data_IF_905596204597
#
_entry.id   IF_905596204597
#
_cell.length_a   1.000
_cell.length_b   1.000
_cell.length_c   1.000
_cell.angle_alpha   90.00
_cell.angle_beta   90.00
_cell.angle_gamma   90.00
#
_symmetry.space_group_name_H-M   'P 1'
#
loop_
_entity.id
_entity.type
_entity.pdbx_description
1 polymer ?
#
# COMPACT_ATOMS: atom_id res chain seq x y z
N UNK A 1 -26.87 27.37 -86.65
CA UNK A 1 -26.58 25.60 -86.07
C UNK A 1 -26.61 25.76 -84.62
N UNK A 2 -27.40 24.85 -84.17
CA UNK A 2 -28.15 24.46 -82.22
C UNK A 2 -26.94 23.63 -81.98
N UNK A 3 -26.11 23.95 -80.86
CA UNK A 3 -25.06 22.72 -80.17
C UNK A 3 -26.19 22.68 -78.76
N UNK A 4 -25.85 21.62 -78.50
CA UNK A 4 -26.70 21.18 -76.89
C UNK A 4 -25.69 20.89 -76.19
N UNK A 5 -26.10 20.87 -74.35
CA UNK A 5 -25.48 20.66 -73.63
C UNK A 5 -25.24 19.27 -73.33
N UNK A 6 -23.32 19.70 -72.71
CA UNK A 6 -23.15 18.66 -71.53
C UNK A 6 -22.71 19.54 -70.16
N UNK A 7 -22.70 19.29 -69.00
CA UNK A 7 -23.52 18.44 -68.37
C UNK A 7 -22.26 17.72 -67.60
N UNK A 8 -22.05 18.73 -66.34
CA UNK A 8 -20.80 17.92 -65.54
C UNK A 8 -21.51 18.17 -64.41
N UNK A 9 -21.44 16.82 -63.66
CA UNK A 9 -22.68 16.48 -62.40
C UNK A 9 -21.24 16.57 -61.64
N UNK A 10 -21.63 17.33 -60.54
CA UNK A 10 -20.45 17.73 -59.32
C UNK A 10 -20.72 16.21 -58.11
N UNK A 11 -19.94 15.37 -58.58
CA UNK A 11 -19.78 14.05 -57.70
C UNK A 11 -18.92 15.00 -56.22
N UNK A 12 -20.25 15.16 -55.45
CA UNK A 12 -19.71 15.07 -54.19
C UNK A 12 -18.88 13.88 -53.73
N UNK A 13 -17.36 14.00 -53.06
CA UNK A 13 -16.88 13.00 -52.56
C UNK A 13 -17.43 12.81 -51.14
N UNK A 14 -18.80 12.08 -50.98
CA UNK A 14 -18.87 11.92 -49.48
C UNK A 14 -18.34 11.37 -49.08
N UNK A 15 -17.75 11.79 -47.68
CA UNK A 15 -16.78 11.18 -46.54
C UNK A 15 -17.49 9.84 -46.37
N UNK A 16 -16.38 8.58 -46.25
CA UNK A 16 -16.96 7.56 -45.65
C UNK A 16 -16.90 7.78 -44.40
N UNK A 17 -18.59 8.43 -43.90
CA UNK A 17 -18.44 8.46 -41.73
C UNK A 17 -18.44 6.93 -41.63
N UNK A 18 -16.43 7.13 -40.63
CA UNK A 18 -15.81 6.12 -39.80
C UNK A 18 -16.83 6.34 -38.78
N UNK A 19 -18.17 5.41 -38.75
CA UNK A 19 -18.79 4.61 -37.54
C UNK A 19 -17.65 3.90 -37.14
N UNK A 20 -17.77 3.95 -36.21
CA UNK A 20 -16.54 3.09 -34.57
C UNK A 20 -18.06 2.50 -34.35
N UNK A 21 -18.41 1.48 -34.37
CA UNK A 21 -18.79 0.22 -33.22
C UNK A 21 -17.91 0.00 -32.55
N UNK A 22 -18.44 -0.49 -31.37
CA UNK A 22 -17.65 -1.20 -30.27
C UNK A 22 -16.64 -0.37 -29.48
N UNK A 23 -17.00 -0.46 -27.74
CA UNK A 23 -17.65 -1.16 -26.95
C UNK A 23 -18.69 -0.25 -26.23
N UNK A 24 -19.93 -0.35 -25.98
CA UNK A 24 -20.35 -0.61 -24.25
C UNK A 24 -20.34 -1.12 -23.73
N UNK A 25 -19.05 -1.67 -23.38
CA UNK A 25 -18.54 -2.72 -21.91
C UNK A 25 -18.83 -2.43 -20.72
N UNK A 26 -19.31 -3.19 -19.93
CA UNK A 26 -18.77 -3.39 -18.27
C UNK A 26 -17.52 -3.43 -18.12
N UNK A 27 -16.46 -3.01 -18.31
CA UNK A 27 -15.09 -2.83 -17.63
C UNK A 27 -15.35 -2.73 -16.52
N UNK A 28 -16.31 -2.67 -15.66
CA UNK A 28 -15.99 -2.25 -13.82
C UNK A 28 -15.20 -2.54 -13.04
N UNK A 29 -13.75 -1.56 -13.16
CA UNK A 29 -14.29 -0.05 -13.59
C UNK A 29 -14.95 0.83 -14.24
N UNK A 30 -15.16 0.86 -15.55
CA UNK A 30 -16.16 1.15 -16.49
C UNK A 30 -17.16 0.37 -16.87
N UNK A 31 -18.52 1.09 -16.16
CA UNK A 31 -20.05 0.01 -16.21
C UNK A 31 -20.49 1.03 -17.87
N UNK A 32 -20.71 -0.12 -18.88
CA UNK A 32 -21.15 0.40 -19.79
C UNK A 32 -22.46 -0.45 -20.35
N UNK A 33 -23.29 0.21 -21.38
CA UNK A 33 -24.48 1.37 -21.23
C UNK A 33 -25.48 1.28 -22.63
N UNK A 34 -26.07 0.34 -21.98
CA UNK A 34 -27.64 -0.31 -23.08
C UNK A 34 -28.87 0.08 -22.11
N UNK A 35 -29.12 1.10 -21.64
CA UNK A 35 -30.17 1.08 -20.41
C UNK A 35 -30.59 0.58 -19.76
N UNK A 36 -31.08 1.88 -18.45
CA UNK A 36 -32.12 1.37 -17.58
C UNK A 36 -33.16 0.40 -17.51
N UNK A 37 -33.11 -0.69 -16.93
CA UNK A 37 -33.76 -1.29 -16.59
C UNK A 37 -34.61 -0.72 -15.67
N UNK A 38 -35.51 0.12 -15.04
CA UNK A 38 -35.36 0.44 -13.80
C UNK A 38 -36.04 0.25 -12.37
N UNK A 39 -34.89 -0.58 -11.62
CA UNK A 39 -35.40 -1.21 -10.70
C UNK A 39 -34.22 -1.91 -9.98
N UNK A 40 -33.05 -2.25 -10.21
CA UNK A 40 -32.05 -3.00 -9.57
C UNK A 40 -30.49 -1.94 -9.04
N UNK A 41 -30.24 -2.02 -8.36
CA UNK A 41 -28.90 -1.29 -7.65
C UNK A 41 -27.91 -1.54 -8.20
N UNK A 42 -27.80 -2.92 -8.97
CA UNK A 42 -26.80 -4.40 -8.90
C UNK A 42 -26.60 -3.77 -10.79
N UNK A 43 -25.21 -4.40 -10.72
CA UNK A 43 -24.60 -4.17 -12.51
C UNK A 43 -25.23 -5.21 -12.70
N UNK A 44 -26.22 -5.32 -14.16
CA UNK A 44 -26.39 -6.76 -14.35
C UNK A 44 -25.24 -7.59 -15.40
N UNK A 45 -24.34 -7.37 -15.26
CA UNK A 45 -23.15 -8.24 -15.69
C UNK A 45 -22.15 -8.82 -14.71
N UNK A 46 -21.57 -7.61 -13.17
CA UNK A 46 -21.21 -8.21 -12.34
C UNK A 46 -21.76 -8.57 -10.78
N UNK A 47 -23.16 -7.96 -10.62
CA UNK A 47 -23.53 -8.15 -9.64
C UNK A 47 -23.10 -6.83 -8.38
N UNK A 48 -22.38 -6.29 -8.21
CA UNK A 48 -21.93 -5.60 -7.09
C UNK A 48 -22.66 -4.63 -7.19
N UNK A 49 -22.82 -4.65 -5.78
CA UNK A 49 -23.96 -3.21 -5.64
C UNK A 49 -22.90 -1.72 -5.28
N UNK A 50 -23.76 -0.84 -6.21
CA UNK A 50 -23.09 0.42 -6.38
C UNK A 50 -23.09 1.66 -5.39
N UNK A 51 -24.31 0.80 -4.77
CA UNK A 51 -25.16 1.35 -3.63
C UNK A 51 -25.33 1.22 -2.13
N UNK A 52 -26.01 1.56 -1.42
CA UNK A 52 -26.83 1.46 0.11
C UNK A 52 -27.92 1.20 -0.22
N UNK A 53 -29.08 0.77 0.31
CA UNK A 53 -30.14 0.32 0.34
C UNK A 53 -31.00 1.65 -0.30
N UNK A 54 -30.20 3.14 -0.10
CA UNK A 54 -30.91 3.95 -0.80
C UNK A 54 -30.41 4.71 -2.15
N UNK A 55 -29.76 3.93 -2.77
CA UNK A 55 -28.94 4.41 -4.35
C UNK A 55 -27.77 5.24 -3.78
N UNK A 56 -26.72 5.15 -2.54
CA UNK A 56 -25.37 5.89 -2.73
C UNK A 56 -24.74 5.58 -2.62
N UNK A 57 -23.47 6.02 -3.20
CA UNK A 57 -22.12 4.86 -2.80
C UNK A 57 -21.67 5.09 -2.07
N UNK A 58 -20.80 3.94 -1.70
CA UNK A 58 -19.94 3.90 -0.60
C UNK A 58 -19.01 5.26 -0.24
N UNK A 59 -19.13 6.05 0.47
CA UNK A 59 -18.40 7.27 0.73
C UNK A 59 -16.54 7.44 0.51
N UNK A 60 -16.19 6.25 0.32
CA UNK A 60 -14.75 6.24 0.15
C UNK A 60 -14.05 6.17 -1.31
N UNK A 61 -15.24 5.21 -1.65
CA UNK A 61 -14.66 4.95 -3.27
C UNK A 61 -14.79 6.22 -4.25
N UNK A 62 -15.73 7.17 -3.43
CA UNK A 62 -16.05 8.48 -4.18
C UNK A 62 -14.89 9.28 -4.21
N UNK A 63 -13.98 8.97 -3.14
CA UNK A 63 -13.04 10.23 -2.74
C UNK A 63 -11.86 9.58 -3.59
N UNK A 64 -11.68 8.31 -3.47
CA UNK A 64 -10.40 8.12 -4.49
C UNK A 64 -10.43 8.90 -6.08
N UNK A 65 -11.16 9.04 -6.20
CA UNK A 65 -11.47 9.06 -7.87
C UNK A 65 -12.46 10.53 -7.59
N UNK A 66 -12.17 11.11 -6.98
CA UNK A 66 -12.98 12.55 -7.06
C UNK A 66 -12.11 13.10 -8.55
N UNK A 67 -12.42 13.98 -9.33
CA UNK A 67 -12.27 14.73 -10.17
C UNK A 67 -11.14 16.16 -10.26
N UNK A 68 -11.69 16.40 -8.81
CA UNK A 68 -10.96 17.60 -8.53
C UNK A 68 -9.72 17.28 -7.67
N UNK A 69 -9.09 15.84 -7.21
CA UNK A 69 -8.24 15.38 -6.37
C UNK A 69 -6.90 15.28 -7.66
N UNK A 70 -7.39 15.23 -8.84
CA UNK A 70 -6.48 14.92 -10.34
C UNK A 70 -5.42 15.67 -10.63
N UNK A 71 -4.20 15.26 -10.40
CA UNK A 71 -2.76 16.30 -10.76
C UNK A 71 -3.22 17.71 -11.61
N UNK A 72 -3.90 17.12 -12.92
CA UNK A 72 -4.14 18.11 -14.06
C UNK A 72 -5.48 19.78 -13.17
N UNK A 73 -5.91 18.91 -12.54
CA UNK A 73 -7.35 20.21 -11.93
C UNK A 73 -6.17 20.78 -11.14
N UNK A 74 -5.89 19.99 -10.26
CA UNK A 74 -4.74 21.11 -8.96
C UNK A 74 -3.67 21.29 -9.54
N UNK A 75 -2.98 21.56 -10.59
CA UNK A 75 -1.76 21.72 -11.21
C UNK A 75 -2.76 23.56 -12.32
N UNK A 76 -3.97 23.31 -12.35
CA UNK A 76 -4.52 24.71 -13.04
C UNK A 76 -5.06 25.51 -11.79
N UNK A 77 -5.02 25.28 -10.97
CA UNK A 77 -5.23 26.08 -9.75
C UNK A 77 -6.87 26.10 -9.91
N UNK A 78 -7.45 25.45 -9.97
CA UNK A 78 -8.88 25.40 -10.31
C UNK A 78 -9.36 24.95 -8.85
N UNK A 79 -10.46 25.96 -8.32
CA UNK A 79 -11.08 25.69 -7.09
C UNK A 79 -12.32 24.85 -6.58
N UNK A 80 -12.29 23.58 -6.10
CA UNK A 80 -13.25 22.32 -5.59
C UNK A 80 -14.97 23.47 -5.49
N UNK A 81 -15.84 23.24 -6.29
CA UNK A 81 -17.15 23.88 -5.99
C UNK A 81 -17.52 23.26 -4.41
N UNK A 82 -18.36 24.12 -3.95
CA UNK A 82 -19.03 24.09 -2.66
C UNK A 82 -19.68 22.89 -2.50
N UNK A 83 -19.23 21.85 -1.56
CA UNK A 83 -20.33 20.44 -1.52
C UNK A 83 -19.54 19.47 -2.09
N UNK A 84 -18.08 20.17 -3.11
CA UNK A 84 -17.96 18.68 -3.71
C UNK A 84 -16.72 18.18 -2.63
N UNK A 85 -16.62 16.73 -2.65
CA UNK A 85 -16.05 15.58 -2.35
C UNK A 85 -14.50 15.28 -2.59
N UNK A 86 -13.64 16.42 -2.07
CA UNK A 86 -12.11 16.05 -2.08
C UNK A 86 -11.77 15.18 -0.91
N UNK A 87 -10.87 14.59 -1.29
CA UNK A 87 -9.58 13.84 -0.19
C UNK A 87 -9.44 14.74 0.75
N UNK A 88 -9.37 16.24 0.32
CA UNK A 88 -8.74 17.02 1.91
C UNK A 88 -9.94 17.24 2.70
N UNK A 89 -10.98 17.46 2.14
CA UNK A 89 -12.51 17.60 3.17
C UNK A 89 -12.61 16.64 3.90
N UNK A 90 -12.54 15.43 2.86
CA UNK A 90 -12.76 13.76 3.87
C UNK A 90 -11.55 13.48 4.91
N UNK A 91 -10.29 13.71 4.34
CA UNK A 91 -9.44 13.66 5.47
C UNK A 91 -9.81 14.50 6.93
N UNK A 92 -10.11 15.47 6.18
CA UNK A 92 -10.08 16.79 7.85
C UNK A 92 -11.19 16.03 8.72
N UNK A 93 -12.80 15.55 7.79
CA UNK A 93 -13.64 15.28 8.71
C UNK A 93 -13.12 13.87 9.45
N UNK A 94 -12.87 12.70 8.98
CA UNK A 94 -12.47 11.55 9.26
C UNK A 94 -10.96 12.14 10.67
N UNK A 95 -10.22 13.06 9.80
CA UNK A 95 -9.35 13.40 11.66
C UNK A 95 -9.83 13.93 12.69
N UNK A 96 -11.15 14.62 12.40
CA UNK A 96 -11.90 15.22 13.79
C UNK A 96 -12.91 13.94 14.65
N UNK A 97 -13.10 12.95 13.60
CA UNK A 97 -13.87 11.90 13.71
C UNK A 97 -12.98 11.22 14.93
N UNK A 98 -12.22 10.80 14.77
CA UNK A 98 -10.77 10.07 15.59
C UNK A 98 -10.97 10.53 16.68
N UNK A 99 -10.96 10.12 17.82
CA UNK A 99 -10.27 10.59 19.20
C UNK A 99 -8.61 10.36 19.26
N UNK A 100 -8.19 10.71 20.58
CA UNK A 100 -6.39 10.33 20.69
C UNK A 100 -6.50 8.76 21.45
N UNK A 101 -7.62 8.46 22.26
CA UNK A 101 -7.56 7.10 22.52
C UNK A 101 -7.84 6.15 21.76
N UNK A 102 -8.51 6.09 20.61
CA UNK A 102 -9.24 5.16 19.17
C UNK A 102 -7.83 5.55 18.53
N UNK A 103 -7.02 6.65 18.43
CA UNK A 103 -5.74 6.61 17.87
C UNK A 103 -4.72 5.76 17.99
N UNK A 104 -4.55 5.76 19.29
CA UNK A 104 -3.21 5.26 20.24
C UNK A 104 -4.21 3.66 20.23
N UNK A 105 -5.51 2.81 20.32
CA UNK A 105 -5.68 2.08 20.01
C UNK A 105 -5.26 1.44 19.25
N UNK A 106 -5.79 2.19 17.94
CA UNK A 106 -5.47 1.46 16.90
C UNK A 106 -3.87 1.73 16.09
N UNK A 107 -2.65 2.08 16.56
CA UNK A 107 -1.73 2.35 16.84
C UNK A 107 -0.92 0.83 17.29
N UNK A 108 -1.47 0.56 18.45
CA UNK A 108 -0.61 -0.32 19.14
C UNK A 108 -1.37 -1.94 18.61
N UNK A 109 -3.05 -1.61 18.45
CA UNK A 109 -3.75 -3.11 17.59
C UNK A 109 -2.49 -3.20 16.26
N UNK A 110 -2.61 -2.48 15.28
CA UNK A 110 -1.96 -1.97 14.07
C UNK A 110 -0.35 -2.73 14.47
N UNK A 111 0.34 -2.40 15.69
CA UNK A 111 2.08 -2.22 15.50
C UNK A 111 2.00 -4.25 15.86
N UNK A 112 0.99 -4.53 17.13
CA UNK A 112 1.30 -6.15 17.42
C UNK A 112 1.01 -7.19 16.54
N UNK A 113 -0.21 -6.44 15.08
CA UNK A 113 -0.59 -7.08 14.36
C UNK A 113 0.72 -7.86 12.90
N UNK A 114 1.42 -6.30 13.17
CA UNK A 114 2.38 -6.61 11.60
C UNK A 114 3.17 -7.98 12.12
N UNK A 115 3.61 -8.23 14.04
CA UNK A 115 4.45 -9.07 13.56
C UNK A 115 4.45 -10.86 13.39
N UNK A 116 2.98 -10.99 13.87
CA UNK A 116 2.62 -12.14 13.42
C UNK A 116 2.48 -12.08 11.64
N UNK A 117 2.03 -10.87 11.07
CA UNK A 117 2.43 -10.95 9.82
C UNK A 117 3.29 -10.91 8.94
N UNK A 118 4.45 -10.65 9.57
CA UNK A 118 5.89 -10.34 9.01
C UNK A 118 6.18 -11.92 9.13
N UNK A 119 5.94 -12.55 10.29
CA UNK A 119 6.03 -14.43 10.21
C UNK A 119 5.61 -15.08 8.98
N UNK A 120 4.24 -14.80 8.76
CA UNK A 120 3.58 -15.59 7.45
C UNK A 120 4.43 -15.15 6.01
N UNK A 121 5.15 -14.15 6.35
CA UNK A 121 5.41 -13.62 5.16
C UNK A 121 7.11 -14.11 4.78
N UNK A 122 7.38 -14.47 5.96
CA UNK A 122 8.85 -15.02 6.08
C UNK A 122 9.10 -16.51 5.77
N UNK A 123 7.59 -17.07 6.38
CA UNK A 123 7.44 -18.60 5.76
C UNK A 123 7.25 -18.84 3.66
N UNK A 124 6.05 -18.24 3.74
CA UNK A 124 6.16 -18.28 1.97
C UNK A 124 7.28 -17.92 1.20
N UNK A 125 8.42 -16.90 1.93
CA UNK A 125 9.31 -17.05 0.98
C UNK A 125 10.48 -18.04 1.39
N UNK A 126 10.27 -18.86 3.06
CA UNK A 126 11.49 -19.75 2.94
C UNK A 126 10.98 -21.26 2.23
N UNK A 127 9.35 -21.44 1.86
CA UNK A 127 8.83 -22.13 0.81
C UNK A 127 9.69 -22.68 -0.55
N UNK A 128 10.65 -21.14 -0.96
CA UNK A 128 11.10 -21.00 -2.65
C UNK A 128 12.59 -22.71 -2.55
N UNK A 129 12.37 -23.04 -3.42
CA UNK A 129 13.13 -24.12 -3.61
C UNK A 129 15.02 -23.41 -3.33
N UNK A 130 15.13 -22.13 -3.60
CA UNK A 130 16.87 -21.59 -3.45
C UNK A 130 17.32 -21.60 -2.00
N UNK A 131 16.75 -22.66 -1.20
CA UNK A 131 17.68 -22.94 -0.06
C UNK A 131 18.81 -22.94 0.05
N UNK A 132 19.25 -21.48 -0.18
CA UNK A 132 20.73 -21.31 0.21
C UNK A 132 20.91 -19.68 0.25
N UNK A 133 22.77 -19.42 0.45
CA UNK A 133 23.05 -18.10 0.89
C UNK A 133 21.99 -16.64 0.49
N UNK A 134 21.78 -16.61 -0.76
CA UNK A 134 20.96 -15.61 -1.36
C UNK A 134 19.35 -15.30 -0.68
N UNK A 135 18.93 -16.49 -0.49
CA UNK A 135 17.35 -16.06 0.13
C UNK A 135 17.71 -15.82 2.12
N UNK A 136 19.44 -16.13 2.38
CA UNK A 136 19.45 -16.09 4.00
C UNK A 136 20.00 -14.23 3.85
N UNK A 137 20.43 -14.08 2.80
CA UNK A 137 21.33 -13.02 2.91
C UNK A 137 20.46 -11.56 1.85
N UNK A 138 19.52 -12.27 1.28
CA UNK A 138 19.34 -11.08 0.31
C UNK A 138 17.35 -10.96 0.56
N UNK A 139 16.97 -12.06 -0.53
CA UNK A 139 15.68 -12.30 -0.23
C UNK A 139 14.74 -12.48 1.36
N UNK A 140 15.48 -13.38 2.04
CA UNK A 140 14.47 -12.78 3.57
C UNK A 140 14.44 -11.78 3.84
N UNK A 141 15.63 -10.77 4.31
CA UNK A 141 15.48 -9.35 4.60
C UNK A 141 14.82 -8.73 3.95
N UNK A 142 15.08 -8.60 2.42
CA UNK A 142 13.64 -8.17 1.63
C UNK A 142 12.58 -8.32 2.29
N UNK A 143 11.64 -9.38 2.38
CA UNK A 143 10.14 -10.19 2.17
C UNK A 143 10.12 -9.65 3.97
N UNK A 144 11.28 -9.78 4.87
CA UNK A 144 10.85 -9.15 6.53
C UNK A 144 10.61 -7.86 6.59
N UNK A 145 11.59 -6.63 6.47
CA UNK A 145 11.53 -5.54 6.03
C UNK A 145 10.64 -5.33 5.34
N UNK A 146 9.82 -5.38 4.71
CA UNK A 146 8.55 -5.05 3.85
C UNK A 146 7.84 -5.06 4.56
N UNK A 147 7.44 -6.60 5.37
CA UNK A 147 6.43 -7.06 6.48
C UNK A 147 6.15 -6.75 7.21
N UNK A 148 7.10 -6.36 7.80
CA UNK A 148 7.57 -5.47 9.15
C UNK A 148 6.83 -4.14 9.30
N UNK A 149 6.60 -3.28 8.36
CA UNK A 149 5.58 -1.94 8.43
C UNK A 149 4.59 -2.53 7.55
N UNK A 150 4.47 -3.32 7.04
CA UNK A 150 3.17 -3.58 5.62
C UNK A 150 1.79 -2.93 6.45
N UNK A 151 1.31 -3.53 7.63
CA UNK A 151 0.05 -3.00 8.38
C UNK A 151 0.48 -1.26 8.36
N UNK A 152 1.54 -0.71 8.64
CA UNK A 152 1.56 0.35 8.63
C UNK A 152 1.47 1.26 7.79
N UNK A 153 2.31 0.74 6.50
CA UNK A 153 2.35 0.91 5.08
C UNK A 153 0.79 1.15 4.91
N UNK A 154 0.09 0.38 4.90
CA UNK A 154 -1.85 0.15 4.49
C UNK A 154 -2.08 0.83 5.55
N UNK A 155 -2.20 1.38 6.44
CA UNK A 155 -3.19 2.59 7.14
C UNK A 155 -2.28 3.55 6.99
N UNK A 156 -1.44 4.23 6.24
CA UNK A 156 -1.35 5.12 6.07
C UNK A 156 -1.25 5.70 4.80
N UNK A 157 -1.43 4.44 3.80
CA UNK A 157 -2.26 4.76 2.72
C UNK A 157 -4.05 5.02 2.01
N UNK A 158 -4.25 3.82 3.26
CA UNK A 158 -5.94 4.06 3.59
C UNK A 158 -6.47 4.80 4.44
N UNK A 159 -5.78 4.97 5.63
CA UNK A 159 -6.42 5.29 6.90
C UNK A 159 -5.27 6.65 7.47
N UNK A 160 -5.22 7.63 6.85
CA UNK A 160 -3.93 8.32 7.27
C UNK A 160 -3.98 9.10 8.63
N UNK A 161 -5.54 9.73 9.11
CA UNK A 161 -5.88 9.78 9.96
C UNK A 161 -6.00 9.02 11.83
N UNK A 162 -6.00 7.93 11.31
CA UNK A 162 -5.58 7.02 12.07
C UNK A 162 -4.36 7.50 13.03
N UNK A 163 -3.45 7.99 12.21
CA UNK A 163 -1.91 8.09 12.98
C UNK A 163 -2.14 9.91 13.38
N UNK A 164 -1.83 10.08 14.34
CA UNK A 164 -2.09 11.90 15.01
C UNK A 164 -0.72 12.56 14.84
N UNK A 165 0.21 11.97 14.91
CA UNK A 165 2.01 12.05 15.30
C UNK A 165 3.25 11.11 14.98
N UNK A 166 3.96 11.70 14.16
CA UNK A 166 5.03 11.19 13.94
C UNK A 166 6.03 9.83 14.52
N UNK A 167 5.30 9.97 15.80
CA UNK A 167 5.82 9.23 17.31
C UNK A 167 4.94 7.91 17.47
N UNK A 168 3.53 8.19 16.60
CA UNK A 168 2.90 7.07 16.51
C UNK A 168 3.20 6.08 15.27
N UNK A 169 3.64 6.74 14.10
CA UNK A 169 4.08 5.85 12.89
C UNK A 169 5.18 5.01 13.34
N UNK A 170 6.21 5.60 13.98
CA UNK A 170 7.65 4.86 14.28
C UNK A 170 7.12 4.01 15.36
N UNK A 171 6.30 4.41 16.44
CA UNK A 171 5.79 3.35 17.68
C UNK A 171 5.48 2.52 17.05
N UNK A 172 4.40 2.63 16.02
CA UNK A 172 3.63 1.21 15.57
C UNK A 172 4.39 0.42 14.57
N UNK A 173 5.88 0.85 14.01
CA UNK A 173 6.49 0.22 13.57
C UNK A 173 7.91 -0.58 14.09
N UNK A 174 8.02 0.08 14.98
CA UNK A 174 8.73 -0.52 16.34
C UNK A 174 8.76 -1.60 17.11
N UNK A 175 6.65 -1.27 17.48
CA UNK A 175 6.08 -2.23 17.63
C UNK A 175 6.09 -3.83 16.76
N UNK A 176 6.00 -3.89 15.62
CA UNK A 176 6.14 -4.10 14.29
C UNK A 176 7.43 -5.26 14.25
N UNK A 177 7.88 -4.52 14.65
CA UNK A 177 9.35 -4.99 14.33
C UNK A 177 9.86 -5.77 16.05
N UNK A 178 9.49 -5.43 17.02
CA UNK A 178 9.55 -6.30 18.68
C UNK A 178 9.05 -7.26 18.32
N UNK A 179 7.86 -7.37 17.44
CA UNK A 179 6.59 -8.60 17.86
C UNK A 179 7.15 -9.33 16.99
N UNK A 180 7.96 -9.07 15.63
CA UNK A 180 8.43 -9.91 14.34
C UNK A 180 9.68 -10.36 15.61
N UNK A 181 10.63 -9.75 15.92
CA UNK A 181 11.99 -10.30 17.08
C UNK A 181 11.66 -11.26 17.96
N UNK A 182 10.53 -10.95 18.79
CA UNK A 182 9.81 -12.23 19.36
C UNK A 182 9.88 -13.48 18.92
N UNK A 183 8.28 -13.12 18.33
CA UNK A 183 8.35 -14.35 17.50
C UNK A 183 9.45 -14.80 16.90
N UNK A 184 9.91 -14.44 15.89
CA UNK A 184 11.61 -15.19 15.16
C UNK A 184 12.23 -15.91 16.16
N UNK A 185 12.34 -15.14 17.51
CA UNK A 185 13.51 -15.81 18.63
C UNK A 185 12.73 -16.86 18.93
N UNK A 186 11.62 -17.09 18.70
CA UNK A 186 10.74 -18.30 19.94
C UNK A 186 11.19 -19.24 18.97
N UNK A 187 10.62 -19.18 17.31
CA UNK A 187 10.75 -20.00 16.65
C UNK A 187 12.23 -20.62 16.86
N UNK A 188 13.48 -19.93 16.63
CA UNK A 188 14.55 -20.27 16.10
C UNK A 188 14.88 -20.96 17.61
N UNK A 189 15.35 -20.70 18.75
CA UNK A 189 15.47 -21.62 20.24
C UNK A 189 14.82 -22.82 20.50
N UNK A 190 13.36 -22.91 20.08
CA UNK A 190 12.58 -24.09 20.27
C UNK A 190 12.04 -24.68 18.77
N UNK A 191 12.67 -24.25 17.55
CA UNK A 191 12.35 -25.07 16.40
C UNK A 191 13.96 -25.46 15.90
N UNK A 192 14.34 -24.10 15.36
CA UNK A 192 15.66 -24.41 14.19
C UNK A 192 16.68 -24.63 15.04
N UNK A 193 17.23 -24.59 16.32
CA UNK A 193 18.46 -24.51 16.89
C UNK A 193 17.64 -25.76 18.38
N UNK A 194 18.50 -27.37 17.67
CA UNK A 194 18.63 -27.98 18.98
C UNK A 194 19.44 -27.87 20.18
N UNK A 195 18.95 -27.63 21.30
CA UNK A 195 19.86 -27.44 22.64
C UNK A 195 20.61 -26.09 22.83
N UNK A 196 19.89 -25.36 22.04
CA UNK A 196 20.80 -23.93 21.92
C UNK A 196 21.48 -23.70 23.60
N UNK A 197 22.64 -23.05 23.57
CA UNK A 197 23.60 -22.80 24.64
C UNK A 197 23.32 -20.88 25.26
N UNK A 198 23.75 -21.09 26.41
CA UNK A 198 23.10 -19.72 27.23
C UNK A 198 23.72 -18.66 25.92
N UNK A 199 24.92 -18.82 25.15
CA UNK A 199 25.52 -17.53 24.37
C UNK A 199 24.53 -17.34 23.26
N UNK A 200 23.85 -18.01 23.04
CA UNK A 200 22.90 -17.97 21.50
C UNK A 200 21.31 -17.57 21.85
N UNK A 201 21.11 -18.21 23.22
CA UNK A 201 19.55 -17.57 23.57
C UNK A 201 20.12 -16.05 24.33
N UNK A 202 21.13 -15.53 24.53
CA UNK A 202 21.53 -13.98 24.99
C UNK A 202 21.87 -13.29 23.57
N UNK A 203 22.65 -13.98 23.07
CA UNK A 203 22.52 -13.05 21.57
C UNK A 203 21.22 -12.91 20.68
N UNK A 204 20.64 -14.17 20.44
CA UNK A 204 19.32 -13.74 19.98
C UNK A 204 18.54 -12.83 20.78
N UNK A 205 18.38 -12.47 21.98
CA UNK A 205 17.05 -11.87 22.55
C UNK A 205 17.70 -10.48 23.12
N UNK A 206 19.06 -9.89 23.23
CA UNK A 206 19.88 -8.75 22.76
C UNK A 206 20.14 -8.11 21.21
N UNK A 207 21.03 -8.51 20.55
CA UNK A 207 21.15 -8.52 19.05
C UNK A 207 20.47 -8.46 17.80
N UNK A 208 19.85 -9.72 18.09
CA UNK A 208 18.54 -9.66 16.69
C UNK A 208 17.68 -8.94 17.26
N UNK A 209 17.47 -9.07 18.54
CA UNK A 209 16.02 -7.66 18.90
C UNK A 209 15.98 -6.39 18.88
N UNK A 210 17.38 -5.58 18.70
CA UNK A 210 18.13 -4.50 18.28
C UNK A 210 17.88 -4.23 17.27
N UNK A 211 18.75 -5.24 16.36
CA UNK A 211 18.88 -5.24 14.88
C UNK A 211 17.07 -5.08 14.43
N UNK A 212 16.37 -6.05 14.39
CA UNK A 212 15.01 -5.74 13.81
C UNK A 212 14.06 -4.34 14.14
N UNK A 213 14.75 -4.36 15.94
CA UNK A 213 13.99 -3.01 16.42
C UNK A 213 14.33 -1.64 15.35
N UNK A 214 15.15 -1.73 15.03
CA UNK A 214 16.34 -0.79 14.67
C UNK A 214 16.16 -0.50 12.76
N UNK A 215 16.31 -1.92 12.67
CA UNK A 215 15.48 -1.88 10.96
C UNK A 215 14.07 -1.43 10.55
N UNK A 216 13.52 -1.71 11.49
CA UNK A 216 11.96 -1.25 11.62
C UNK A 216 11.32 0.10 11.79
N UNK A 217 12.48 0.50 12.73
CA UNK A 217 12.35 1.96 13.23
C UNK A 217 12.96 3.29 11.71
N UNK A 218 13.96 2.19 11.01
CA UNK A 218 14.61 2.92 9.82
C UNK A 218 13.22 3.21 9.19
N UNK A 219 12.75 1.86 8.46
CA UNK A 219 12.02 1.94 7.43
C UNK A 219 10.97 2.96 8.24
N UNK A 220 10.21 2.41 9.43
CA UNK A 220 9.54 3.62 10.20
C UNK A 220 9.22 4.62 9.82
N UNK A 221 10.96 5.65 9.59
CA UNK A 221 11.24 7.46 9.70
C UNK A 221 10.98 7.71 8.11
N UNK A 222 10.65 6.51 7.00
CA UNK A 222 10.53 6.99 5.45
C UNK A 222 8.79 6.79 5.85
N UNK A 223 8.62 6.02 6.23
CA UNK A 223 6.86 6.19 6.40
C UNK A 223 5.94 7.46 7.37
N UNK A 224 6.97 8.04 7.96
CA UNK A 224 6.90 8.98 9.36
C UNK A 224 6.80 10.16 8.58
N UNK A 225 7.63 10.25 7.31
CA UNK A 225 7.87 11.15 6.28
C UNK A 225 6.85 11.74 5.38
N UNK A 226 6.25 10.44 4.59
CA UNK A 226 5.21 10.05 4.32
C UNK A 226 3.66 10.36 4.78
N UNK A 227 3.38 10.34 5.94
CA UNK A 227 2.36 10.27 6.72
C UNK A 227 2.22 12.06 7.43
N UNK A 228 3.58 12.83 7.52
CA UNK A 228 3.57 13.89 7.85
C UNK A 228 3.29 14.64 6.06
N UNK A 229 3.80 14.26 5.11
CA UNK A 229 3.45 15.31 4.20
C UNK A 229 2.29 15.04 3.46
N UNK A 230 1.76 13.71 3.98
CA UNK A 230 -0.11 13.98 3.41
C UNK A 230 -0.55 14.36 4.59
N UNK A 231 -0.35 14.77 5.98
CA UNK A 231 -1.44 15.41 6.82
C UNK A 231 -1.00 17.11 6.45
N UNK A 232 0.09 17.02 6.03
CA UNK A 232 0.28 18.71 5.60
C UNK A 232 -0.29 19.23 4.33
N UNK A 233 -0.29 18.28 3.36
CA UNK A 233 -0.66 18.47 1.69
C UNK A 233 -1.88 18.45 1.63
N UNK A 234 -2.78 17.57 2.92
CA UNK A 234 -3.80 16.94 2.50
C UNK A 234 -4.38 16.16 0.83
N UNK A 235 -2.90 14.98 0.61
CA UNK A 235 -3.09 14.34 -0.32
C UNK A 235 -2.81 13.04 0.02
N UNK A 236 -3.48 12.17 -1.25
CA UNK A 236 -3.27 10.91 -1.10
C UNK A 236 -1.73 10.43 -0.60
N UNK A 237 -1.31 9.50 -0.24
CA UNK A 237 0.39 8.52 0.16
C UNK A 237 0.36 8.23 -1.04
N UNK A 238 2.17 9.12 -0.96
CA UNK A 238 3.00 8.34 -1.94
C UNK A 238 4.10 7.37 -1.32
N UNK A 239 3.82 5.74 -1.01
CA UNK A 239 4.79 5.25 -0.60
C UNK A 239 5.95 4.99 -1.01
N UNK A 240 6.05 5.23 -2.24
CA UNK A 240 7.54 5.40 -2.99
C UNK A 240 8.52 6.54 -2.41
N UNK A 241 8.00 7.66 -1.79
CA UNK A 241 9.10 8.62 -0.93
C UNK A 241 9.64 7.78 0.57
N UNK A 242 8.97 6.76 0.95
CA UNK A 242 9.68 5.83 1.85
C UNK A 242 10.61 4.40 1.37
N UNK A 243 10.90 4.37 0.28
CA UNK A 243 11.53 3.14 -0.44
C UNK A 243 13.11 3.59 -0.19
N UNK A 244 13.83 4.90 0.12
CA UNK A 244 14.82 5.00 0.14
C UNK A 244 15.00 4.53 1.94
N UNK A 245 14.64 4.29 2.81
CA UNK A 245 14.48 4.09 4.14
C UNK A 245 14.40 2.73 4.24
N UNK A 246 13.27 2.00 3.04
CA UNK A 246 13.20 0.85 3.39
C UNK A 246 14.16 -0.08 2.71
N UNK A 247 14.95 0.97 1.67
CA UNK A 247 16.48 0.09 1.35
C UNK A 247 17.50 0.37 2.00
N UNK A 248 17.55 1.16 3.18
CA UNK A 248 18.87 0.99 3.99
C UNK A 248 18.37 -0.20 5.18
N UNK A 249 17.10 -0.41 5.36
CA UNK A 249 16.85 -1.09 6.23
C UNK A 249 17.09 -2.75 6.16
N UNK A 250 16.89 -2.99 4.79
CA UNK A 250 16.91 -4.24 4.02
C UNK A 250 18.42 -4.17 3.73
N UNK A 251 19.32 -3.48 3.64
CA UNK A 251 20.94 -3.70 3.34
C UNK A 251 21.60 -3.74 5.11
N UNK A 252 20.77 -2.72 5.85
CA UNK A 252 21.42 -3.13 7.22
C UNK A 252 21.28 -4.66 7.73
N UNK A 253 20.41 -5.10 7.34
CA UNK A 253 19.94 -6.65 7.92
C UNK A 253 20.31 -7.53 6.85
N UNK A 254 20.37 -7.16 5.53
CA UNK A 254 21.34 -8.61 4.85
C UNK A 254 22.61 -9.03 4.91
N UNK A 255 23.43 -7.20 5.49
CA UNK A 255 24.98 -7.05 6.03
C UNK A 255 24.68 -7.58 7.06
N UNK A 256 24.20 -8.01 7.71
CA UNK A 256 24.09 -8.29 9.26
C UNK A 256 24.11 -10.16 9.09
N UNK A 257 23.19 -10.59 8.24
CA UNK A 257 22.80 -11.77 8.14
C UNK A 257 24.01 -12.48 7.30
N UNK A 258 24.48 -11.82 6.56
CA UNK A 258 25.66 -11.86 5.88
C UNK A 258 27.01 -12.19 6.79
N UNK A 259 27.06 -11.46 7.25
CA UNK A 259 28.56 -11.33 8.52
C UNK A 259 27.98 -12.88 9.58
N UNK A 260 26.41 -13.12 9.79
CA UNK A 260 26.41 -14.10 11.00
C UNK A 260 26.53 -15.53 10.27
N UNK A 261 26.36 -15.48 8.53
CA UNK A 261 26.58 -16.80 8.43
C UNK A 261 28.39 -17.38 7.61
N UNK A 262 29.33 -16.29 7.89
CA UNK A 262 30.56 -16.03 7.87
C UNK A 262 31.16 -16.48 8.57
N UNK A 263 30.75 -15.47 10.02
CA UNK A 263 30.92 -16.62 11.29
C UNK A 263 30.57 -17.72 11.34
N UNK A 264 29.78 -18.27 11.24
CA UNK A 264 29.13 -20.05 11.09
C UNK A 264 30.00 -20.76 10.38
N UNK A 265 30.53 -20.10 9.39
CA UNK A 265 31.22 -21.09 8.28
C UNK A 265 32.82 -20.60 8.73
N UNK A 266 33.24 -19.76 9.34
CA UNK A 266 34.29 -20.11 9.94
C UNK A 266 34.73 -20.68 11.38
N UNK A 267 34.17 -21.14 12.02
CA UNK A 267 33.98 -21.63 13.47
C UNK A 267 34.61 -21.04 14.24
N UNK A 268 34.39 -19.68 14.23
CA UNK A 268 34.70 -18.55 15.62
C UNK A 268 33.55 -18.72 16.51
N UNK A 269 32.56 -19.28 16.46
CA UNK A 269 31.43 -19.44 17.35
C UNK A 269 31.32 -21.45 17.08
#
# INVERSE_FOLDING_TARGET
>A
MKARHRGKSDHVCDEPQFRTPVPATCSRCGYALGGLAAGSNLCPECGERFADDRGNPSPGNEVEHSPWDEPAIRASGAEAPEGARTWARWFEEKKRSMTASESCAWTALVGLAAGPWAVLGAFLGAGSLTSGLLTAVVVGPIVEELMKVAAASVVIEKRPWVFRSTAQVLGCCGMGGLAFAVIENLLYLNIYIPQPDAGIIIWRWTVCVFLHLGCALIAGLGLARVWRDVSAQRRPAELADAFRYMVIAIVVHGSYNALATVLEWTQFV
#
